data_IF_044005270341
#
_entry.id   IF_044005270341
#
_cell.length_a   1.000
_cell.length_b   1.000
_cell.length_c   1.000
_cell.angle_alpha   90.00
_cell.angle_beta   90.00
_cell.angle_gamma   90.00
#
_symmetry.space_group_name_H-M   'P 1'
#
loop_
_entity.id
_entity.type
_entity.pdbx_description
1 polymer ?
#
# COMPACT_ATOMS: atom_id res chain seq x y z
N UNK A 1 19.23 -9.79 -2.33
CA UNK A 1 20.03 -9.01 -1.29
C UNK A 1 21.36 -9.32 -1.29
N UNK A 2 21.75 -8.76 -2.21
CA UNK A 2 23.50 -9.01 -2.51
C UNK A 2 23.96 -8.14 -1.15
N UNK A 3 25.01 -8.73 -0.57
CA UNK A 3 26.15 -8.22 0.34
C UNK A 3 26.68 -6.89 0.23
N UNK A 4 26.77 -6.25 1.01
CA UNK A 4 27.44 -4.77 1.29
C UNK A 4 29.15 -5.01 0.41
N UNK A 5 28.80 -4.30 -0.40
CA UNK A 5 30.95 -3.70 -1.06
C UNK A 5 31.14 -2.20 -0.92
N UNK A 6 32.66 -2.70 -0.50
CA UNK A 6 33.80 -1.45 -0.42
C UNK A 6 33.00 -0.24 -1.17
N UNK A 7 32.52 -0.31 -2.47
CA UNK A 7 32.23 0.78 -3.70
C UNK A 7 30.78 1.34 -3.55
N UNK A 8 29.85 0.29 -2.32
CA UNK A 8 28.84 1.19 -2.27
C UNK A 8 28.28 2.47 -1.69
N UNK A 9 29.49 3.36 -1.79
CA UNK A 9 29.31 4.58 -1.32
C UNK A 9 30.53 5.45 -2.40
N UNK A 10 30.63 4.70 -3.29
CA UNK A 10 31.79 5.41 -3.93
C UNK A 10 31.66 6.38 -5.25
N UNK A 11 30.58 6.85 -5.24
CA UNK A 11 29.83 7.54 -6.26
C UNK A 11 29.22 8.94 -5.51
N UNK A 12 28.90 9.60 -7.03
CA UNK A 12 28.35 11.25 -6.58
C UNK A 12 26.82 11.63 -6.77
N UNK A 13 26.23 10.56 -6.38
CA UNK A 13 24.67 10.53 -6.60
C UNK A 13 24.14 11.35 -5.36
N UNK A 14 23.53 12.44 -5.43
CA UNK A 14 23.68 13.28 -4.34
C UNK A 14 22.23 12.54 -3.56
N UNK A 15 20.99 12.46 -4.40
CA UNK A 15 19.89 12.05 -4.40
C UNK A 15 19.15 10.93 -5.09
N UNK A 16 18.26 9.62 -4.50
CA UNK A 16 17.66 9.03 -5.75
C UNK A 16 15.99 9.37 -5.25
N UNK A 17 14.88 8.94 -6.32
CA UNK A 17 13.36 9.35 -6.16
C UNK A 17 12.84 8.35 -6.32
N UNK A 18 11.87 8.63 -5.19
CA UNK A 18 10.93 6.92 -5.74
C UNK A 18 9.37 7.50 -4.88
N UNK A 19 8.33 6.36 -5.19
CA UNK A 19 7.56 6.22 -4.76
C UNK A 19 6.81 4.99 -4.49
N UNK A 20 6.04 4.91 -3.24
CA UNK A 20 5.17 3.40 -2.62
C UNK A 20 6.60 2.43 -1.80
N UNK A 21 7.91 3.48 -1.56
CA UNK A 21 8.68 2.70 -0.72
C UNK A 21 8.67 1.76 0.19
N UNK A 22 8.77 0.32 0.11
CA UNK A 22 8.92 -0.53 1.60
C UNK A 22 9.81 0.21 2.37
N UNK A 23 8.95 0.59 3.43
CA UNK A 23 9.58 1.33 4.90
C UNK A 23 11.22 0.45 5.04
N UNK A 24 11.16 -0.86 5.46
CA UNK A 24 12.52 -1.46 5.42
C UNK A 24 13.68 -1.32 4.25
N UNK A 25 13.31 -1.30 3.21
CA UNK A 25 14.20 -1.00 1.93
C UNK A 25 14.32 -0.01 1.80
N UNK A 26 14.01 1.34 2.01
CA UNK A 26 13.81 2.67 2.06
C UNK A 26 15.14 3.13 3.09
N UNK A 27 14.82 2.39 4.54
CA UNK A 27 15.86 2.82 5.47
C UNK A 27 17.57 2.11 5.44
N UNK A 28 17.55 0.40 4.64
CA UNK A 28 18.58 0.13 4.39
C UNK A 28 19.12 0.32 3.30
N UNK A 29 18.38 0.94 2.57
CA UNK A 29 19.19 1.88 0.95
C UNK A 29 19.59 3.22 1.26
N UNK A 30 19.06 3.87 2.26
CA UNK A 30 19.70 5.12 2.80
C UNK A 30 21.10 4.97 3.82
N UNK A 31 20.87 3.71 4.51
CA UNK A 31 22.26 3.23 5.05
C UNK A 31 23.13 3.05 4.78
N UNK A 32 22.96 1.84 3.55
CA UNK A 32 23.85 1.51 3.05
C UNK A 32 24.36 2.21 1.88
N UNK A 33 24.13 3.03 1.13
CA UNK A 33 24.58 3.65 -0.24
C UNK A 33 25.00 5.21 0.22
N UNK A 34 24.55 5.83 1.31
CA UNK A 34 24.36 7.27 1.62
C UNK A 34 24.01 8.01 0.74
N UNK A 35 22.66 7.51 0.18
CA UNK A 35 22.40 8.55 -0.39
C UNK A 35 20.49 8.72 -0.20
N UNK A 36 19.83 9.92 0.33
CA UNK A 36 18.97 9.91 0.44
C UNK A 36 17.75 9.70 -0.47
N UNK A 37 16.67 9.07 -0.26
CA UNK A 37 15.78 8.69 -0.98
C UNK A 37 14.20 9.30 -0.83
N UNK A 38 14.41 9.96 -1.81
CA UNK A 38 13.27 11.26 -1.43
C UNK A 38 12.13 10.64 -2.24
N UNK A 39 11.20 10.17 -1.00
CA UNK A 39 9.56 9.58 -1.53
C UNK A 39 8.61 10.86 -1.82
N UNK A 40 7.89 10.32 -2.76
CA UNK A 40 6.69 11.24 -3.57
C UNK A 40 5.94 10.95 -4.30
N UNK A 41 4.55 11.88 -3.70
CA UNK A 41 3.16 11.45 -4.06
C UNK A 41 2.78 11.74 -5.58
N UNK A 42 2.56 11.02 -6.54
CA UNK A 42 1.85 11.82 -8.29
C UNK A 42 0.97 10.47 -8.48
N UNK A 43 0.33 11.11 -9.53
CA UNK A 43 -0.74 10.50 -10.50
C UNK A 43 -0.70 11.12 -12.07
N UNK A 44 -0.83 9.83 -12.71
CA UNK A 44 -1.59 10.74 -14.26
C UNK A 44 -2.42 11.67 -14.29
N UNK A 45 -3.26 11.29 -13.13
CA UNK A 45 -4.56 12.30 -13.33
C UNK A 45 -4.66 13.57 -12.81
N UNK A 46 -3.39 13.87 -12.12
CA UNK A 46 -3.30 14.86 -11.06
C UNK A 46 -1.97 16.05 -12.28
N UNK A 47 -1.62 14.79 -13.01
CA UNK A 47 -0.38 15.88 -13.89
C UNK A 47 0.56 15.79 -12.93
N UNK A 48 1.04 17.29 -13.19
CA UNK A 48 1.92 18.36 -12.77
C UNK A 48 1.62 19.35 -11.93
N UNK A 49 -0.12 19.14 -11.86
CA UNK A 49 -0.66 20.36 -10.79
C UNK A 49 -0.56 19.97 -9.33
N UNK A 50 -0.24 18.76 -9.02
CA UNK A 50 -0.53 18.45 -7.68
C UNK A 50 0.39 17.28 -7.71
N UNK A 51 1.54 17.57 -6.71
CA UNK A 51 2.34 16.46 -6.33
C UNK A 51 3.10 16.64 -4.80
N UNK A 52 2.99 15.53 -4.59
CA UNK A 52 4.01 16.10 -2.64
C UNK A 52 5.07 15.21 -2.52
N UNK A 53 6.11 16.16 -2.58
CA UNK A 53 7.72 15.58 -2.48
C UNK A 53 8.14 15.76 -0.78
N UNK A 54 8.39 14.70 -0.12
CA UNK A 54 9.23 14.77 1.20
C UNK A 54 10.25 14.90 0.72
N UNK A 55 11.15 16.20 0.18
CA UNK A 55 12.00 17.00 0.07
C UNK A 55 12.96 17.66 1.42
N UNK A 56 11.84 18.00 2.49
CA UNK A 56 12.19 18.45 3.32
C UNK A 56 12.53 17.76 4.55
N UNK A 57 13.46 17.95 5.66
CA UNK A 57 13.67 17.33 6.77
C UNK A 57 12.26 17.63 7.68
N UNK A 58 11.91 16.93 8.65
CA UNK A 58 11.99 15.33 9.17
C UNK A 58 11.33 14.78 7.68
N UNK A 59 12.01 13.90 6.49
CA UNK A 59 11.89 12.91 5.60
C UNK A 59 11.00 11.66 6.56
N UNK A 60 10.76 11.20 7.60
CA UNK A 60 10.12 10.33 7.92
C UNK A 60 10.70 9.36 7.60
N UNK A 61 11.62 8.72 7.13
CA UNK A 61 12.55 7.57 6.11
C UNK A 61 11.60 6.50 7.23
N UNK A 62 11.20 5.70 6.17
CA UNK A 62 10.86 4.27 6.10
C UNK A 62 9.37 4.05 6.76
N UNK A 63 9.04 5.43 6.81
CA UNK A 63 7.17 5.71 7.04
C UNK A 63 6.34 5.68 6.02
N UNK A 64 6.59 5.40 4.74
CA UNK A 64 5.62 5.91 3.92
C UNK A 64 5.73 7.48 3.85
N UNK A 65 6.20 8.41 4.16
CA UNK A 65 6.02 9.33 3.90
C UNK A 65 6.26 10.40 3.05
N UNK A 66 5.47 10.67 2.29
CA UNK A 66 5.45 11.87 1.13
C UNK A 66 5.72 12.75 1.09
N UNK A 67 5.94 13.67 2.30
CA UNK A 67 5.92 14.77 2.35
C UNK A 67 4.88 15.58 3.24
N UNK A 68 4.92 16.77 3.30
CA UNK A 68 3.93 18.20 3.72
C UNK A 68 3.45 18.66 1.94
N UNK A 69 1.96 19.04 2.20
CA UNK A 69 1.13 19.63 0.96
C UNK A 69 1.75 20.72 0.59
N UNK A 70 1.99 20.87 -0.83
CA UNK A 70 2.26 22.30 -1.13
C UNK A 70 1.58 23.34 -0.96
N UNK A 71 1.19 24.93 -0.83
CA UNK A 71 0.49 25.60 -0.36
C UNK A 71 -0.23 25.76 -1.94
N UNK A 72 -0.09 25.40 -2.78
CA UNK A 72 -0.73 25.54 -4.26
C UNK A 72 -2.04 24.53 -4.12
N UNK A 73 -2.05 23.41 -3.61
CA UNK A 73 -2.58 21.79 -3.14
C UNK A 73 -3.68 22.06 -2.34
N UNK A 74 -5.05 22.02 -2.39
CA UNK A 74 -6.04 21.80 -1.44
C UNK A 74 -6.82 20.67 -1.29
N UNK A 75 -6.61 20.18 -0.11
CA UNK A 75 -7.35 18.62 0.04
C UNK A 75 -8.12 18.16 1.23
N UNK A 76 -8.59 17.10 1.24
CA UNK A 76 -9.52 16.83 1.98
C UNK A 76 -8.82 15.43 2.02
N UNK A 77 -9.12 15.08 4.11
CA UNK A 77 -9.68 13.63 3.71
C UNK A 77 -10.79 12.58 4.42
N UNK A 78 -11.10 12.10 4.07
CA UNK A 78 -12.80 12.01 4.04
C UNK A 78 -13.02 10.19 4.63
N UNK A 79 -13.78 9.69 5.35
CA UNK A 79 -14.10 8.47 5.30
C UNK A 79 -15.10 8.06 4.41
N UNK A 80 -15.51 6.78 4.58
CA UNK A 80 -16.44 6.32 3.22
C UNK A 80 -17.79 6.73 3.06
N UNK A 81 -18.43 7.58 4.42
CA UNK A 81 -19.40 8.55 4.55
C UNK A 81 -19.33 9.81 3.87
N UNK A 82 -18.15 9.99 3.29
CA UNK A 82 -17.47 11.73 2.58
C UNK A 82 -17.45 12.53 3.90
N UNK A 83 -17.31 12.28 4.99
CA UNK A 83 -17.37 13.29 6.16
C UNK A 83 -15.80 13.47 6.96
N UNK A 84 -15.22 14.34 6.76
CA UNK A 84 -14.02 14.60 7.12
C UNK A 84 -13.31 13.88 8.40
N UNK A 85 -12.38 12.91 8.18
CA UNK A 85 -11.39 11.90 9.34
C UNK A 85 -10.55 12.49 10.28
N UNK A 86 -10.42 12.11 11.49
CA UNK A 86 -9.66 12.73 12.34
C UNK A 86 -8.39 12.82 12.30
N UNK A 87 -7.57 14.22 12.94
CA UNK A 87 -5.91 13.67 12.56
C UNK A 87 -5.57 12.51 12.90
N UNK A 88 -4.24 11.74 12.70
CA UNK A 88 -3.85 10.44 12.63
C UNK A 88 -4.62 9.43 11.42
N UNK A 89 -5.82 9.67 11.89
CA UNK A 89 -7.08 8.52 11.36
C UNK A 89 -6.29 8.87 9.63
N UNK A 90 -6.80 7.51 8.97
CA UNK A 90 -6.50 7.33 7.23
C UNK A 90 -8.30 7.93 6.54
N UNK A 91 -7.75 8.32 5.54
CA UNK A 91 -8.92 8.82 5.05
C UNK A 91 -8.73 8.65 3.67
N UNK A 92 -9.82 8.96 2.99
CA UNK A 92 -9.41 9.03 1.00
C UNK A 92 -8.97 10.48 1.41
N UNK A 93 -7.54 10.39 0.42
CA UNK A 93 -7.12 11.85 -0.13
C UNK A 93 -7.70 12.14 -1.46
N UNK A 94 -8.37 13.31 -1.19
CA UNK A 94 -9.54 14.09 -2.17
C UNK A 94 -8.15 14.98 -2.29
N UNK A 95 -8.44 15.39 -3.77
CA UNK A 95 -7.13 16.71 -4.06
C UNK A 95 -7.97 17.87 -4.82
N UNK A 96 -7.32 19.16 -5.21
CA UNK A 96 -7.53 20.02 -6.12
C UNK A 96 -6.77 21.06 -6.32
N UNK A 97 -5.74 21.67 -7.52
CA UNK A 97 -5.11 23.25 -7.27
C UNK A 97 -6.04 23.85 -6.36
N UNK A 98 -5.59 25.41 -5.41
CA UNK A 98 -5.73 26.27 -5.46
C UNK A 98 -6.15 27.32 -5.91
N UNK A 99 -7.32 27.86 -5.79
CA UNK A 99 -7.69 29.74 -6.43
C UNK A 99 -9.11 28.95 -7.39
N UNK A 100 -9.57 29.99 -8.50
CA UNK A 100 -10.21 29.83 -9.30
C UNK A 100 -10.05 28.60 -10.21
N UNK A 101 -9.28 27.71 -10.51
CA UNK A 101 -9.06 27.03 -11.74
C UNK A 101 -8.80 25.62 -11.58
N UNK A 102 -9.84 24.71 -10.01
CA UNK A 102 -9.14 23.96 -8.96
C UNK A 102 -9.19 22.49 -10.10
N UNK A 103 -9.46 22.66 -11.31
CA UNK A 103 -9.20 21.53 -12.21
C UNK A 103 -7.90 21.63 -13.51
N UNK A 104 -6.90 23.00 -13.33
CA UNK A 104 -6.07 22.97 -14.08
C UNK A 104 -4.65 22.14 -13.79
N UNK A 105 -4.99 21.20 -14.99
CA UNK A 105 -3.23 20.71 -15.23
C UNK A 105 -3.61 19.47 -14.70
N UNK A 106 -4.96 19.20 -14.03
CA UNK A 106 -5.48 17.91 -14.10
C UNK A 106 -5.40 16.86 -15.65
N UNK A 107 -5.61 15.80 -15.55
CA UNK A 107 -6.05 14.84 -16.62
C UNK A 107 -7.73 15.40 -17.52
N UNK A 108 -7.77 15.13 -18.67
CA UNK A 108 -8.98 15.95 -19.60
C UNK A 108 -10.05 14.37 -19.06
N UNK A 109 -9.70 13.46 -18.25
CA UNK A 109 -10.56 12.58 -18.64
C UNK A 109 -9.85 11.11 -18.73
N UNK A 110 -10.66 9.74 -18.43
CA UNK A 110 -10.39 8.53 -19.11
C UNK A 110 -10.83 8.53 -20.43
N UNK A 111 -9.98 7.65 -21.35
CA UNK A 111 -10.29 7.28 -22.05
C UNK A 111 -11.79 6.06 -22.61
N UNK A 112 -12.73 6.97 -23.24
CA UNK A 112 -14.00 6.61 -23.83
C UNK A 112 -14.52 5.94 -22.45
N UNK A 113 -14.44 6.82 -21.36
CA UNK A 113 -15.24 6.38 -20.03
C UNK A 113 -15.60 7.74 -19.52
N UNK A 114 -16.87 8.52 -20.36
CA UNK A 114 -17.12 9.78 -19.54
C UNK A 114 -17.78 9.59 -18.21
N UNK A 115 -18.26 7.94 -17.85
CA UNK A 115 -19.08 7.90 -16.58
C UNK A 115 -17.79 8.16 -14.96
N UNK A 116 -16.77 7.36 -15.48
CA UNK A 116 -15.47 7.02 -14.64
C UNK A 116 -15.25 8.28 -14.44
N UNK A 117 -14.70 9.19 -15.32
CA UNK A 117 -14.53 10.65 -15.20
C UNK A 117 -15.53 11.44 -14.45
N UNK A 118 -16.69 11.60 -14.71
CA UNK A 118 -17.40 12.46 -13.63
C UNK A 118 -17.40 11.73 -12.27
N UNK A 119 -17.41 10.59 -12.27
CA UNK A 119 -17.70 9.53 -10.52
C UNK A 119 -16.42 10.21 -10.14
N UNK A 120 -14.81 10.60 -11.11
CA UNK A 120 -13.64 10.78 -10.01
C UNK A 120 -13.26 12.38 -9.13
N UNK A 121 -15.08 13.21 -9.68
CA UNK A 121 -14.65 14.08 -9.32
C UNK A 121 -16.35 14.73 -8.16
N UNK A 122 -16.21 15.41 -6.58
CA UNK A 122 -17.04 16.15 -5.90
C UNK A 122 -16.20 17.05 -6.12
N UNK A 123 -17.19 18.04 -6.06
CA UNK A 123 -17.04 19.63 -5.52
C UNK A 123 -15.67 20.38 -6.07
N UNK A 124 -15.48 19.32 -7.25
CA UNK A 124 -13.63 19.91 -7.56
C UNK A 124 -12.83 19.78 -7.04
N UNK A 125 -13.01 18.41 -6.06
CA UNK A 125 -11.81 17.63 -5.76
C UNK A 125 -12.01 16.31 -6.73
N UNK A 126 -10.81 16.00 -6.79
CA UNK A 126 -10.45 14.75 -7.31
C UNK A 126 -10.51 13.51 -6.60
N UNK A 127 -11.02 12.71 -6.37
CA UNK A 127 -10.91 11.25 -6.29
C UNK A 127 -9.49 10.34 -6.46
N UNK A 128 -8.76 10.06 -5.63
CA UNK A 128 -7.23 10.30 -5.80
C UNK A 128 -7.29 8.52 -5.66
N UNK A 129 -8.68 7.96 -5.03
CA UNK A 129 -8.74 6.50 -4.35
C UNK A 129 -7.17 5.82 -3.38
N UNK A 130 -6.38 6.92 -3.21
CA UNK A 130 -5.23 6.81 -2.13
C UNK A 130 -6.04 7.09 -0.76
N UNK A 131 -5.84 5.50 0.45
CA UNK A 131 -5.67 5.84 1.68
C UNK A 131 -4.32 6.61 2.14
N UNK A 132 -4.58 7.70 2.65
CA UNK A 132 -3.72 8.85 3.29
C UNK A 132 -4.22 8.82 5.17
N UNK A 133 -2.83 9.45 5.70
CA UNK A 133 -3.56 10.01 7.34
C UNK A 133 -2.25 11.01 6.85
N UNK A 134 -2.73 11.91 8.10
CA UNK A 134 -1.36 13.38 8.46
C UNK A 134 -0.90 13.10 10.00
N UNK A 135 0.28 13.07 9.76
CA UNK A 135 0.71 12.98 11.23
C UNK A 135 0.81 14.48 12.01
N UNK A 136 1.01 13.93 13.23
CA UNK A 136 1.54 15.90 14.14
C UNK A 136 1.96 16.63 13.84
N UNK A 137 3.02 16.26 12.99
CA UNK A 137 3.86 17.01 12.23
C UNK A 137 3.10 18.18 10.78
N UNK A 138 2.00 17.52 10.31
CA UNK A 138 0.88 17.82 9.39
C UNK A 138 1.76 17.12 7.83
N UNK A 139 2.48 15.89 8.10
CA UNK A 139 3.03 15.33 6.86
C UNK A 139 2.20 14.08 6.55
N UNK A 140 2.33 13.93 5.59
CA UNK A 140 1.25 12.76 5.00
C UNK A 140 2.02 11.60 4.89
N UNK A 141 1.55 10.59 4.71
CA UNK A 141 1.64 9.01 5.01
C UNK A 141 0.83 8.12 4.13
N UNK A 142 1.34 7.62 3.35
CA UNK A 142 0.63 6.69 2.69
C UNK A 142 0.24 5.81 3.29
N UNK A 143 -0.64 4.92 3.19
CA UNK A 143 -1.59 3.50 3.75
C UNK A 143 -1.45 2.58 2.61
N UNK A 144 -2.37 2.92 1.21
CA UNK A 144 -2.85 1.87 0.81
C UNK A 144 -3.65 2.63 -0.21
N UNK A 145 -3.71 1.81 -0.87
CA UNK A 145 -5.21 1.87 -2.37
C UNK A 145 -6.16 1.45 -1.47
N UNK A 146 -7.57 2.72 -1.69
CA UNK A 146 -8.78 2.19 -1.32
C UNK A 146 -9.33 0.60 -2.01
N UNK A 147 -9.21 0.24 -2.90
CA UNK A 147 -9.10 -0.92 -3.78
C UNK A 147 -8.46 -1.85 -3.55
N UNK A 148 -7.42 -1.51 -2.38
CA UNK A 148 -6.79 -2.95 -2.33
C UNK A 148 -7.04 -3.01 -0.57
N UNK A 149 -7.69 -2.41 0.13
CA UNK A 149 -8.03 -2.59 1.50
C UNK A 149 -9.19 -3.57 1.77
N UNK A 150 -8.88 -4.42 2.59
CA UNK A 150 -9.54 -5.68 3.11
C UNK A 150 -10.47 -5.14 4.05
N UNK A 151 -11.68 -5.23 3.81
CA UNK A 151 -12.33 -4.83 5.07
C UNK A 151 -12.90 -5.93 5.92
N UNK A 152 -12.76 -6.04 6.68
CA UNK A 152 -12.86 -7.54 7.85
C UNK A 152 -13.39 -6.71 8.89
N UNK A 153 -14.39 -7.32 9.23
CA UNK A 153 -15.54 -6.75 10.61
C UNK A 153 -15.32 -5.60 10.81
N UNK A 154 -15.37 -4.51 9.91
CA UNK A 154 -15.60 -3.23 9.63
C UNK A 154 -13.95 -2.69 9.80
N UNK A 155 -12.78 -3.10 10.41
CA UNK A 155 -11.92 -2.89 10.20
C UNK A 155 -11.25 -3.00 8.72
N UNK A 156 -10.23 -1.87 8.57
CA UNK A 156 -9.75 -1.44 6.99
C UNK A 156 -8.10 -2.14 7.34
N UNK A 157 -8.02 -3.19 6.77
CA UNK A 157 -6.37 -3.95 6.61
C UNK A 157 -5.77 -3.35 5.40
N UNK A 158 -4.88 -2.64 5.17
CA UNK A 158 -3.53 -2.82 4.20
C UNK A 158 -3.40 -3.69 3.30
N UNK A 159 -3.10 -4.21 2.50
CA UNK A 159 -2.65 -5.80 1.87
C UNK A 159 -1.39 -5.21 2.03
N UNK A 160 -0.73 -4.07 1.85
CA UNK A 160 0.84 -4.00 2.03
C UNK A 160 1.55 -3.83 3.00
N UNK A 161 0.53 -3.31 4.15
CA UNK A 161 0.77 -3.74 5.59
C UNK A 161 1.53 -5.28 5.93
N UNK A 162 0.29 -5.94 5.76
CA UNK A 162 0.66 -7.39 5.84
C UNK A 162 1.71 -8.33 4.90
N UNK A 163 1.37 -7.70 3.24
CA UNK A 163 2.96 -7.82 3.06
C UNK A 163 4.07 -7.90 3.20
N UNK A 164 4.32 -6.80 3.83
CA UNK A 164 6.07 -5.94 4.62
C UNK A 164 6.01 -6.95 5.63
N UNK A 165 5.12 -7.13 7.09
CA UNK A 165 5.41 -7.80 7.66
C UNK A 165 6.03 -9.58 7.55
N UNK A 166 5.18 -10.04 6.54
CA UNK A 166 5.56 -11.82 6.08
C UNK A 166 6.82 -11.94 5.75
N UNK A 167 6.81 -10.51 4.26
CA UNK A 167 8.13 -10.58 4.01
C UNK A 167 9.76 -10.55 4.42
N UNK A 168 9.60 -9.95 5.68
CA UNK A 168 10.40 -10.59 6.67
C UNK A 168 10.93 -12.22 6.85
N UNK A 169 9.87 -12.76 6.53
CA UNK A 169 10.68 -14.31 6.66
C UNK A 169 11.35 -14.66 6.05
N UNK A 170 12.62 -15.34 6.21
CA UNK A 170 13.55 -15.52 5.34
C UNK A 170 12.91 -17.17 4.20
N UNK A 171 11.78 -17.70 4.69
CA UNK A 171 11.42 -18.79 3.41
C UNK A 171 10.29 -18.16 2.68
N UNK A 172 10.36 -16.36 2.78
CA UNK A 172 9.04 -15.85 1.58
C UNK A 172 9.93 -15.55 0.51
N UNK A 173 9.78 -15.65 -0.39
CA UNK A 173 10.41 -15.58 -1.65
C UNK A 173 10.01 -13.83 -1.92
N UNK A 174 8.37 -14.49 -2.41
CA UNK A 174 7.78 -13.03 -2.78
C UNK A 174 6.27 -13.71 -2.52
N UNK A 175 5.60 -12.49 -2.10
CA UNK A 175 3.88 -12.82 -1.38
C UNK A 175 3.27 -11.69 -2.10
N UNK A 176 1.85 -12.05 -2.40
CA UNK A 176 1.25 -10.97 -2.48
C UNK A 176 -0.44 -11.07 -1.86
N UNK A 177 -0.83 -10.39 -0.79
CA UNK A 177 -2.05 -10.35 -0.21
C UNK A 177 -3.43 -9.65 -0.38
N UNK A 178 -4.52 -10.26 -0.32
CA UNK A 178 -5.80 -10.27 -1.06
C UNK A 178 -6.66 -10.10 -0.78
N UNK A 179 -7.83 -10.23 -0.64
CA UNK A 179 -9.24 -10.14 0.21
C UNK A 179 -9.67 -10.98 -0.90
N UNK A 180 -10.64 -12.22 0.64
CA UNK A 180 -11.19 -13.04 0.19
C UNK A 180 -13.03 -13.03 0.52
N UNK A 181 -14.06 -13.40 -0.20
CA UNK A 181 -15.11 -13.29 0.63
C UNK A 181 -15.27 -14.14 1.58
N UNK A 182 -16.08 -13.65 2.91
CA UNK A 182 -16.42 -14.48 4.40
C UNK A 182 -17.27 -13.98 4.48
N UNK A 183 -18.39 -14.97 4.93
CA UNK A 183 -20.13 -14.98 4.93
C UNK A 183 -20.26 -14.44 5.99
N UNK A 184 -19.56 -14.15 7.17
CA UNK A 184 -19.57 -13.63 8.32
C UNK A 184 -18.95 -12.22 8.40
N UNK A 185 -17.68 -12.23 7.84
CA UNK A 185 -17.17 -10.65 7.84
C UNK A 185 -16.86 -9.81 6.99
N UNK A 186 -17.31 -9.76 6.05
CA UNK A 186 -17.31 -9.33 4.74
C UNK A 186 -16.16 -9.86 3.44
N UNK A 187 -14.82 -9.49 4.21
CA UNK A 187 -13.65 -10.20 3.92
C UNK A 187 -12.81 -10.68 4.79
N UNK A 188 -11.70 -11.70 4.27
CA UNK A 188 -10.76 -12.39 5.49
C UNK A 188 -9.44 -12.11 4.15
N UNK A 189 -8.16 -12.21 5.09
CA UNK A 189 -7.68 -11.85 4.56
C UNK A 189 -6.64 -13.37 3.84
N UNK A 190 -6.50 -13.06 2.83
CA UNK A 190 -5.75 -14.27 2.08
C UNK A 190 -4.36 -13.86 1.36
N UNK A 191 -3.23 -14.82 1.44
CA UNK A 191 -1.96 -14.84 1.11
C UNK A 191 -1.46 -15.62 0.74
N UNK A 192 -1.00 -15.04 -0.82
CA UNK A 192 -0.60 -15.86 -1.85
C UNK A 192 1.14 -16.39 -1.69
N UNK A 193 2.16 -17.11 -1.59
CA UNK A 193 3.31 -16.81 -0.88
C UNK A 193 4.04 -17.78 -1.91
N UNK A 194 5.19 -17.28 -2.66
CA UNK A 194 6.31 -18.10 -3.72
C UNK A 194 7.14 -18.70 -2.76
N UNK A 195 7.78 -19.56 -2.55
CA UNK A 195 8.78 -20.40 -1.91
C UNK A 195 8.79 -21.69 -1.95
N UNK A 196 10.13 -21.99 -1.85
CA UNK A 196 10.42 -23.35 -2.00
C UNK A 196 10.20 -24.28 -0.18
N UNK A 197 9.65 -24.36 0.26
CA UNK A 197 9.23 -24.83 1.54
C UNK A 197 8.11 -25.89 1.60
N UNK A 198 8.09 -26.46 2.97
CA UNK A 198 7.14 -26.62 3.07
C UNK A 198 5.44 -26.02 3.45
N UNK A 199 4.39 -25.75 2.69
CA UNK A 199 3.18 -24.88 3.07
C UNK A 199 2.82 -24.83 4.37
N UNK A 200 2.45 -26.45 4.58
CA UNK A 200 1.93 -26.76 6.09
C UNK A 200 2.69 -26.25 7.40
N UNK A 201 4.12 -26.61 7.26
CA UNK A 201 5.00 -25.63 8.33
C UNK A 201 4.92 -24.43 8.45
N UNK A 202 5.43 -24.17 7.19
CA UNK A 202 5.92 -22.28 6.71
C UNK A 202 4.51 -21.71 7.09
N UNK A 203 3.12 -21.81 6.77
CA UNK A 203 1.92 -21.18 7.56
C UNK A 203 2.01 -20.50 8.65
N UNK A 204 1.80 -21.78 9.35
CA UNK A 204 2.02 -21.61 11.09
C UNK A 204 2.48 -20.70 11.58
N UNK A 205 4.48 -20.81 10.90
CA UNK A 205 5.45 -19.55 11.47
C UNK A 205 4.85 -18.27 10.90
N UNK A 206 4.30 -18.76 9.81
CA UNK A 206 3.97 -16.81 8.98
C UNK A 206 3.04 -16.37 9.91
N UNK A 207 1.57 -17.58 10.21
CA UNK A 207 0.16 -16.35 11.09
C UNK A 207 1.58 -16.20 12.36
N UNK A 208 1.95 -17.16 13.18
CA UNK A 208 2.60 -16.76 14.33
C UNK A 208 3.82 -15.50 14.40
N UNK A 209 4.40 -15.12 13.29
CA UNK A 209 5.35 -14.19 12.62
C UNK A 209 3.94 -12.93 12.71
N UNK A 210 2.83 -12.91 12.08
CA UNK A 210 2.10 -11.86 12.04
C UNK A 210 1.24 -11.31 13.32
N UNK A 211 0.68 -12.47 14.15
CA UNK A 211 0.09 -12.08 15.18
C UNK A 211 1.08 -11.81 16.60
N UNK A 212 2.58 -11.76 16.13
CA UNK A 212 3.56 -10.86 17.22
C UNK A 212 3.56 -9.56 16.37
N UNK A 213 3.19 -8.87 15.40
CA UNK A 213 3.27 -7.05 14.61
C UNK A 213 2.50 -7.15 14.44
N UNK A 214 1.16 -7.51 13.77
CA UNK A 214 0.02 -6.91 13.63
C UNK A 214 -0.83 -7.31 14.60
N UNK A 215 -2.05 -6.59 14.75
CA UNK A 215 -3.52 -6.81 15.02
C UNK A 215 -3.86 -8.19 14.56
N UNK A 216 -4.52 -9.10 15.76
CA UNK A 216 -4.77 -10.57 15.08
C UNK A 216 -5.93 -10.50 13.82
N UNK A 217 -6.88 -9.37 13.81
CA UNK A 217 -7.65 -9.20 12.62
C UNK A 217 -6.79 -8.88 11.08
N UNK A 218 -5.73 -8.34 11.13
CA UNK A 218 -5.07 -8.15 10.11
C UNK A 218 -3.84 -9.45 9.70
N UNK A 219 -3.49 -9.79 10.72
CA UNK A 219 -2.98 -11.80 10.14
C UNK A 219 -3.95 -12.66 9.30
N UNK A 220 -3.13 -12.74 8.33
CA UNK A 220 -4.14 -13.74 7.43
C UNK A 220 -4.50 -14.79 8.01
N UNK A 221 -5.98 -15.29 7.58
CA UNK A 221 -6.53 -16.55 7.94
C UNK A 221 -6.38 -17.65 6.38
N UNK A 222 -5.81 -17.33 5.53
CA UNK A 222 -5.53 -18.15 4.45
C UNK A 222 -4.74 -18.13 3.76
N UNK A 223 -3.57 -18.96 3.95
CA UNK A 223 -2.67 -19.19 3.20
C UNK A 223 -2.33 -20.22 1.75
N UNK A 224 -1.84 -19.79 0.88
CA UNK A 224 -1.63 -20.82 -0.57
C UNK A 224 0.12 -20.09 -0.94
N UNK A 225 0.67 -21.95 -1.85
CA UNK A 225 1.49 -21.90 -2.44
C UNK A 225 1.16 -21.49 -3.83
N UNK A 226 1.85 -20.52 -4.22
CA UNK A 226 2.11 -20.52 -5.57
C UNK A 226 3.46 -20.04 -6.86
N UNK A 227 3.11 -20.38 -7.54
CA UNK A 227 4.80 -20.41 -9.03
C UNK A 227 5.07 -19.26 -9.11
N UNK A 228 4.49 -17.90 -9.08
CA UNK A 228 4.33 -16.75 -9.56
C UNK A 228 3.96 -16.50 -8.97
N UNK A 229 3.55 -14.71 -8.57
CA UNK A 229 2.99 -13.68 -8.63
C UNK A 229 2.75 -13.17 -9.90
N UNK A 230 0.65 -12.71 -9.89
CA UNK A 230 0.62 -11.93 -11.38
C UNK A 230 1.15 -10.60 -11.06
N UNK A 231 2.18 -10.38 -11.79
CA UNK A 231 2.90 -9.07 -12.13
C UNK A 231 2.55 -8.48 -13.44
N UNK A 232 2.59 -7.05 -13.17
CA UNK A 232 2.30 -6.17 -14.42
C UNK A 232 4.23 -5.91 -15.23
N UNK A 233 4.14 -5.76 -16.06
CA UNK A 233 5.40 -5.49 -17.34
C UNK A 233 6.75 -4.17 -16.78
N UNK A 234 5.43 -3.81 -15.71
CA UNK A 234 6.86 -2.83 -14.70
C UNK A 234 6.73 -3.73 -13.11
N UNK A 235 6.74 -5.14 -12.83
CA UNK A 235 6.64 -5.68 -12.07
C UNK A 235 6.19 -5.73 -10.70
N UNK A 236 4.76 -4.66 -10.87
CA UNK A 236 3.88 -4.85 -9.65
C UNK A 236 2.79 -5.67 -10.09
N UNK A 237 2.99 -5.72 -8.84
CA UNK A 237 1.65 -6.97 -8.18
C UNK A 237 0.25 -6.51 -9.23
N UNK A 238 -0.34 -7.49 -9.70
CA UNK A 238 -1.66 -6.75 -10.57
C UNK A 238 -2.77 -7.36 -9.77
N UNK A 239 -2.89 -6.62 -8.69
CA UNK A 239 -4.21 -7.10 -7.31
C UNK A 239 -5.32 -7.69 -8.04
N UNK A 240 -5.72 -7.11 -9.31
CA UNK A 240 -7.16 -7.73 -9.46
C UNK A 240 -7.18 -9.12 -10.07
N UNK A 241 -6.06 -9.60 -10.72
CA UNK A 241 -5.48 -11.05 -10.93
C UNK A 241 -5.10 -11.64 -9.85
N UNK A 242 -4.57 -11.20 -9.21
CA UNK A 242 -4.08 -11.86 -7.53
C UNK A 242 -5.51 -11.99 -6.83
N UNK A 243 -6.24 -11.25 -6.69
CA UNK A 243 -7.56 -11.65 -5.74
C UNK A 243 -8.72 -12.73 -6.79
N UNK A 244 -8.50 -12.90 -8.59
CA UNK A 244 -9.27 -13.66 -8.90
C UNK A 244 -8.23 -14.86 -8.77
N UNK A 245 -7.06 -15.06 -8.63
CA UNK A 245 -6.23 -16.23 -8.36
C UNK A 245 -6.45 -17.07 -6.76
N UNK A 246 -6.85 -15.66 -5.83
CA UNK A 246 -6.75 -16.45 -4.49
C UNK A 246 -8.43 -16.89 -4.37
N UNK A 247 -9.42 -16.26 -5.01
CA UNK A 247 -10.66 -16.84 -4.89
C UNK A 247 -10.73 -18.32 -5.83
N UNK A 248 -9.92 -18.66 -6.82
CA UNK A 248 -9.63 -19.90 -7.66
C UNK A 248 -8.88 -20.85 -6.66
N UNK A 249 -7.62 -20.49 -5.69
CA UNK A 249 -7.49 -21.68 -4.68
C UNK A 249 -8.52 -22.10 -3.63
N UNK A 250 -9.39 -21.06 -3.03
CA UNK A 250 -10.22 -20.66 -2.11
C UNK A 250 -10.93 -21.72 -2.36
N UNK A 251 -11.49 -21.98 -3.14
CA UNK A 251 -12.70 -22.85 -4.29
C UNK A 251 -12.36 -24.38 -4.46
N UNK A 252 -11.17 -24.24 -4.49
CA UNK A 252 -10.78 -25.75 -5.49
C UNK A 252 -9.89 -26.34 -4.05
N UNK A 253 -9.67 -25.46 -2.76
CA UNK A 253 -9.39 -26.28 -1.40
C UNK A 253 -7.71 -26.34 -1.62
N UNK A 254 -7.09 -25.46 -2.41
CA UNK A 254 -5.69 -25.27 -2.39
C UNK A 254 -5.16 -24.51 -1.79
N UNK A 255 -5.61 -24.05 -0.52
CA UNK A 255 -5.49 -23.45 0.82
C UNK A 255 -5.30 -24.08 1.95
N UNK A 256 -4.50 -23.17 2.59
CA UNK A 256 -4.24 -23.78 4.45
C UNK A 256 -5.51 -22.72 4.92
N UNK A 257 -6.41 -23.28 5.70
CA UNK A 257 -6.91 -22.34 6.47
C UNK A 257 -6.43 -22.43 8.17
N UNK A 258 -5.87 -21.01 8.68
CA UNK A 258 -5.45 -20.73 9.52
C UNK A 258 -6.41 -19.90 10.75
N UNK A 259 -8.00 -19.63 10.14
CA UNK A 259 -8.74 -18.73 10.66
C UNK A 259 -8.64 -18.60 11.85
N UNK A 260 -8.68 -19.92 12.66
CA UNK A 260 -8.79 -20.69 14.50
C UNK A 260 -8.15 -20.14 14.60
N UNK A 261 -6.96 -19.79 14.16
CA UNK A 261 -5.17 -19.27 14.76
C UNK A 261 -5.65 -17.42 15.64
N UNK A 262 -6.44 -17.19 14.75
CA UNK A 262 -6.38 -15.63 14.66
C UNK A 262 -7.68 -15.35 16.61
N UNK A 263 -7.35 -15.59 17.12
CA UNK A 263 -7.54 -15.06 18.64
C UNK A 263 -7.09 -14.11 18.95
N UNK A 264 -8.58 -12.51 19.87
CA UNK A 264 -7.64 -11.74 20.39
C UNK A 264 -7.21 -12.29 21.58
N UNK A 265 -5.55 -11.79 21.90
CA UNK A 265 -4.93 -11.95 22.84
C UNK A 265 -5.43 -10.85 23.92
#
# INVERSE_FOLDING_TARGET
>A
NLPGEPHDRAHNIRFGFGAGLSGELHTAFEQRFNISLIEAWAMTETGCSVAVIASEEPRKVGTACFGRPPDHMEYRLIDETGEPVTQGEPGELLVRRSGEQPRRGFFSGYLKDPDATRAAWTDDYFHTGDLVYLDDDGLMHFVDRIKNVIRRSGENISAVEVEEVIREHPAVQAIGVTAVTDEIRGDEVFACIVTDSDMETLSRELIEHSLKRLAYYKAPGYFARVDALPLTATEKVQRSRLKDLARSLLVSGNCIDLRALKVRQ
#
